data_IF_270831895262
#
_entry.id   IF_270831895262
#
_cell.length_a   1.000
_cell.length_b   1.000
_cell.length_c   1.000
_cell.angle_alpha   90.00
_cell.angle_beta   90.00
_cell.angle_gamma   90.00
#
_symmetry.space_group_name_H-M   'P 1'
#
loop_
_entity.id
_entity.type
_entity.pdbx_description
1 polymer ?
#
# COMPACT_ATOMS: atom_id res chain seq x y z
N UNK A 1 28.63 -0.54 -22.75
CA UNK A 1 27.47 -1.30 -22.69
C UNK A 1 26.27 -0.79 -22.15
N UNK A 2 26.56 0.25 -21.21
CA UNK A 2 25.01 0.91 -20.28
C UNK A 2 24.55 1.89 -20.94
N UNK A 3 24.88 2.44 -22.38
CA UNK A 3 24.39 3.37 -22.82
C UNK A 3 22.99 2.93 -23.04
N UNK A 4 22.19 1.89 -24.02
CA UNK A 4 21.14 1.63 -24.36
C UNK A 4 20.23 1.56 -22.66
N UNK A 5 20.79 1.36 -22.20
CA UNK A 5 19.97 1.42 -20.68
C UNK A 5 20.07 2.85 -19.61
N UNK A 6 20.46 3.59 -20.11
CA UNK A 6 20.98 4.80 -19.81
C UNK A 6 19.84 5.60 -20.87
N UNK A 7 20.08 5.74 -22.07
CA UNK A 7 19.07 6.22 -23.01
C UNK A 7 17.51 5.53 -22.87
N UNK A 8 17.13 4.71 -22.36
CA UNK A 8 15.95 4.06 -21.60
C UNK A 8 15.81 4.60 -20.07
N UNK A 9 16.51 5.30 -19.61
CA UNK A 9 15.91 6.20 -18.35
C UNK A 9 15.84 7.26 -18.67
N UNK A 10 16.64 7.47 -19.36
CA UNK A 10 16.49 9.67 -19.58
C UNK A 10 14.96 9.71 -20.55
N UNK A 11 14.87 8.64 -21.52
CA UNK A 11 13.76 9.11 -22.24
C UNK A 11 12.50 8.13 -21.63
N UNK A 12 12.16 7.25 -20.76
CA UNK A 12 11.43 6.74 -20.23
C UNK A 12 11.05 7.15 -18.94
N UNK A 13 11.84 7.43 -17.97
CA UNK A 13 11.48 8.09 -16.79
C UNK A 13 11.79 9.84 -16.84
N UNK A 14 13.18 9.87 -16.82
CA UNK A 14 14.11 11.34 -16.78
C UNK A 14 13.07 12.54 -17.34
N UNK A 15 12.93 12.19 -18.88
CA UNK A 15 11.88 13.20 -19.96
C UNK A 15 10.90 13.43 -19.50
N UNK A 16 10.07 12.07 -19.00
CA UNK A 16 8.51 12.74 -18.55
C UNK A 16 8.47 13.01 -17.09
N UNK A 17 9.49 12.93 -16.10
CA UNK A 17 9.52 13.95 -14.78
C UNK A 17 9.71 15.60 -15.36
N UNK A 18 10.69 16.02 -15.98
CA UNK A 18 11.15 17.38 -16.24
C UNK A 18 9.66 17.85 -16.75
N UNK A 19 9.16 16.73 -18.15
CA UNK A 19 8.30 17.68 -18.75
C UNK A 19 6.97 17.83 -18.02
N UNK A 20 6.46 17.03 -16.78
CA UNK A 20 5.60 17.16 -15.54
C UNK A 20 5.74 18.27 -15.22
N UNK A 21 7.52 18.18 -14.78
CA UNK A 21 7.47 19.71 -13.48
C UNK A 21 7.17 21.09 -14.34
N UNK A 22 7.70 21.02 -16.16
CA UNK A 22 7.38 21.99 -16.80
C UNK A 22 5.99 22.22 -16.78
N UNK A 23 5.05 21.47 -17.07
CA UNK A 23 3.73 21.57 -17.53
C UNK A 23 3.15 22.11 -16.15
N UNK A 24 3.99 21.57 -15.08
CA UNK A 24 2.76 22.51 -13.70
C UNK A 24 3.63 23.64 -13.32
N UNK A 25 3.57 24.51 -14.07
CA UNK A 25 3.85 25.80 -14.53
C UNK A 25 3.11 26.56 -15.44
N UNK A 26 2.24 25.39 -15.99
CA UNK A 26 1.17 26.32 -16.96
C UNK A 26 0.05 26.01 -16.87
N UNK A 27 -1.00 26.65 -17.25
CA UNK A 27 -2.85 26.23 -17.00
C UNK A 27 -2.73 24.97 -18.02
N UNK A 28 -2.21 23.65 -17.27
CA UNK A 28 -2.70 22.79 -18.17
C UNK A 28 -4.00 21.95 -17.76
N UNK A 29 -4.61 21.61 -19.00
CA UNK A 29 -5.82 21.00 -18.56
C UNK A 29 -6.04 19.78 -20.02
N UNK A 30 -6.25 18.67 -19.83
CA UNK A 30 -6.86 17.65 -20.62
C UNK A 30 -7.36 18.01 -21.90
N UNK A 31 -6.95 17.72 -23.35
CA UNK A 31 -7.64 18.46 -24.31
C UNK A 31 -7.81 17.09 -25.12
N UNK A 32 -8.55 17.09 -25.75
CA UNK A 32 -8.68 15.86 -27.39
C UNK A 32 -7.33 15.93 -28.43
N UNK A 33 -7.35 15.52 -28.59
CA UNK A 33 -6.00 14.98 -28.99
C UNK A 33 -6.26 15.98 -30.55
N UNK A 34 -5.35 16.71 -30.88
CA UNK A 34 -5.13 17.42 -31.85
C UNK A 34 -5.89 18.96 -31.68
N UNK A 35 -6.98 19.07 -30.37
CA UNK A 35 -7.12 20.78 -29.96
C UNK A 35 -6.18 21.37 -29.65
N UNK A 36 -5.88 22.84 -30.48
CA UNK A 36 -5.12 23.80 -30.30
C UNK A 36 -5.70 24.52 -29.37
N UNK A 37 -4.56 24.29 -27.91
CA UNK A 37 -5.63 24.76 -26.73
C UNK A 37 -4.17 25.54 -26.31
N UNK A 38 -4.70 27.03 -25.75
CA UNK A 38 -4.11 27.58 -25.18
C UNK A 38 -3.23 27.41 -23.59
N UNK A 39 -1.92 26.95 -23.51
CA UNK A 39 -1.23 26.79 -21.98
C UNK A 39 -0.87 27.75 -21.68
N UNK A 40 -1.02 28.55 -21.20
CA UNK A 40 -0.33 30.19 -20.49
C UNK A 40 0.48 29.83 -19.64
N UNK A 41 2.10 30.27 -19.19
CA UNK A 41 2.53 30.06 -18.08
C UNK A 41 1.80 30.77 -16.90
N UNK A 42 1.57 30.49 -16.01
CA UNK A 42 0.85 30.55 -14.49
C UNK A 42 2.08 30.96 -13.15
N UNK A 43 2.58 30.48 -13.62
CA UNK A 43 4.10 30.31 -12.51
C UNK A 43 3.44 29.39 -11.60
N UNK A 44 3.59 29.93 -10.03
CA UNK A 44 3.55 29.39 -9.05
C UNK A 44 1.82 29.19 -8.57
N UNK A 45 0.93 29.70 -9.38
CA UNK A 45 -0.51 29.54 -9.15
C UNK A 45 -1.19 28.25 -8.95
N UNK A 46 -1.03 27.12 -9.79
CA UNK A 46 -1.01 25.85 -9.20
C UNK A 46 -0.70 25.47 -8.01
N UNK A 47 0.50 25.80 -7.90
CA UNK A 47 0.84 25.63 -6.25
C UNK A 47 0.26 26.15 -5.49
N UNK A 48 -0.08 27.66 -5.31
CA UNK A 48 -0.76 28.43 -4.34
C UNK A 48 -2.29 27.67 -4.71
N UNK A 49 -2.58 27.27 -5.59
CA UNK A 49 -4.14 26.87 -5.39
C UNK A 49 -4.03 25.34 -4.84
N UNK A 50 -3.42 24.08 -4.96
CA UNK A 50 -2.89 22.73 -4.14
C UNK A 50 -2.96 23.02 -2.93
N UNK A 51 -2.09 24.39 -2.25
CA UNK A 51 -1.92 24.72 -0.80
C UNK A 51 -3.42 25.10 -0.10
N UNK A 52 -3.61 25.56 -0.85
CA UNK A 52 -4.89 26.40 -0.31
C UNK A 52 -6.21 25.51 -0.20
N UNK A 53 -6.39 24.13 -1.19
CA UNK A 53 -7.74 22.94 -1.43
C UNK A 53 -7.63 22.43 0.32
N UNK A 54 -9.01 22.48 0.50
CA UNK A 54 -9.10 21.71 1.87
C UNK A 54 -9.12 19.85 1.72
N UNK A 55 -9.87 20.02 0.29
CA UNK A 55 -9.02 18.31 -0.41
C UNK A 55 -8.13 17.68 -0.18
N UNK A 56 -6.88 18.47 -0.56
CA UNK A 56 -5.38 18.11 -0.11
C UNK A 56 -4.94 18.06 0.95
N UNK A 57 -5.39 18.64 1.75
CA UNK A 57 -5.06 18.41 3.49
C UNK A 57 -5.64 17.38 3.83
N UNK A 58 -7.52 17.16 3.76
CA UNK A 58 -7.76 16.14 4.06
C UNK A 58 -7.25 14.57 3.61
N UNK A 59 -6.32 14.77 2.12
CA UNK A 59 -6.04 13.64 1.41
C UNK A 59 -4.52 13.35 2.45
N UNK A 60 -3.75 14.34 2.54
CA UNK A 60 -2.76 14.13 3.24
C UNK A 60 -2.98 13.44 4.63
N UNK A 61 -4.01 13.91 5.50
CA UNK A 61 -4.58 13.29 6.61
C UNK A 61 -4.91 11.61 6.90
N UNK A 62 -5.50 11.98 5.41
CA UNK A 62 -6.31 10.44 5.31
C UNK A 62 -4.58 9.12 5.04
N UNK A 63 -3.56 9.66 4.21
CA UNK A 63 -2.68 9.12 3.78
C UNK A 63 -1.77 8.82 5.02
N UNK A 64 -1.90 9.79 6.21
CA UNK A 64 -0.84 9.74 7.01
C UNK A 64 -1.56 8.56 8.46
N UNK A 65 -3.19 8.79 8.43
CA UNK A 65 -3.90 8.14 9.05
C UNK A 65 -3.36 6.44 8.81
N UNK A 66 -3.67 5.94 7.32
CA UNK A 66 -3.32 4.62 6.87
C UNK A 66 -2.03 4.55 7.18
N UNK A 67 -0.98 5.07 7.13
CA UNK A 67 0.53 5.18 7.60
C UNK A 67 0.67 4.30 8.25
N UNK A 68 -0.12 5.13 9.86
CA UNK A 68 0.31 4.72 11.05
C UNK A 68 -0.36 4.03 11.51
N UNK A 69 -1.65 3.21 10.59
CA UNK A 69 -2.17 2.08 11.05
C UNK A 69 -1.25 0.87 10.37
N UNK A 70 -1.20 1.07 9.00
CA UNK A 70 -1.02 0.07 8.15
C UNK A 70 0.86 -0.48 8.60
N UNK A 71 1.40 0.78 8.40
CA UNK A 71 2.69 0.50 8.33
C UNK A 71 3.30 -0.54 9.83
N UNK A 72 3.08 -0.21 10.83
CA UNK A 72 3.12 -1.00 12.28
C UNK A 72 2.65 -2.29 12.76
N UNK A 73 0.94 -2.07 11.73
CA UNK A 73 0.34 -3.69 11.88
C UNK A 73 1.03 -4.37 10.82
N UNK A 74 1.54 -4.04 9.71
CA UNK A 74 2.48 -4.66 9.13
C UNK A 74 3.64 -5.60 9.70
N UNK A 75 4.49 -4.48 9.99
CA UNK A 75 5.66 -4.94 10.39
C UNK A 75 5.76 -6.15 11.64
N UNK A 76 4.96 -5.43 12.75
CA UNK A 76 4.56 -6.54 13.91
C UNK A 76 3.79 -8.32 13.25
N UNK A 77 3.10 -7.96 13.11
CA UNK A 77 2.43 -9.13 12.51
C UNK A 77 3.36 -10.12 11.43
N UNK A 78 4.08 -9.23 10.60
CA UNK A 78 4.67 -10.01 9.77
C UNK A 78 6.12 -10.64 10.72
N UNK A 79 7.12 -9.77 11.69
CA UNK A 79 7.82 -10.43 12.19
C UNK A 79 7.31 -11.62 13.43
N UNK A 80 6.31 -10.84 14.26
CA UNK A 80 5.22 -12.62 14.70
C UNK A 80 5.25 -13.48 13.66
N UNK A 81 4.68 -13.61 12.75
CA UNK A 81 4.71 -14.39 12.14
C UNK A 81 5.71 -15.58 11.20
N UNK A 82 6.37 -14.60 11.34
CA UNK A 82 7.93 -15.08 10.39
C UNK A 82 8.74 -15.74 11.87
N UNK A 83 8.81 -15.27 12.98
CA UNK A 83 9.46 -15.48 13.74
C UNK A 83 8.49 -17.33 14.45
N UNK A 84 7.28 -17.45 14.63
CA UNK A 84 6.57 -18.21 14.76
C UNK A 84 6.47 -19.68 13.57
N UNK A 85 6.80 -18.77 11.82
CA UNK A 85 7.12 -20.01 11.19
C UNK A 85 8.42 -20.50 11.20
N UNK A 86 9.77 -19.62 11.58
CA UNK A 86 11.02 -20.07 12.06
C UNK A 86 11.01 -21.31 12.75
N UNK A 87 10.34 -21.24 13.62
CA UNK A 87 10.29 -22.30 15.14
C UNK A 87 9.27 -23.26 14.33
N UNK A 88 8.50 -23.43 13.22
CA UNK A 88 7.22 -24.78 13.34
C UNK A 88 8.50 -25.64 12.30
N UNK A 89 8.16 -27.34 12.74
CA UNK A 89 9.31 -28.12 12.02
C UNK A 89 8.24 -28.57 11.27
N UNK A 90 6.85 -29.03 11.16
CA UNK A 90 6.14 -29.50 10.22
C UNK A 90 5.25 -28.31 9.27
N UNK A 91 4.77 -28.60 8.73
CA UNK A 91 3.73 -27.86 7.91
C UNK A 91 3.80 -26.51 7.31
N UNK A 92 5.52 -26.58 7.46
CA UNK A 92 5.93 -25.17 7.28
C UNK A 92 5.94 -24.48 5.52
N UNK A 93 5.94 -25.41 4.93
CA UNK A 93 5.50 -25.15 3.00
C UNK A 93 3.94 -25.21 3.07
N UNK A 94 2.92 -25.70 4.09
CA UNK A 94 1.70 -25.19 3.86
C UNK A 94 1.60 -23.90 4.18
N UNK A 95 1.85 -23.21 5.38
CA UNK A 95 1.69 -22.15 5.94
C UNK A 95 2.27 -20.95 5.14
N UNK A 96 3.85 -21.19 4.90
CA UNK A 96 4.16 -20.05 3.57
C UNK A 96 3.01 -20.24 2.52
N UNK A 97 2.96 -21.16 1.67
CA UNK A 97 2.02 -21.19 0.63
C UNK A 97 0.28 -20.06 1.05
N UNK A 98 0.15 -20.60 2.46
CA UNK A 98 -1.34 -20.13 2.35
C UNK A 98 -1.22 -18.48 2.68
N UNK A 99 -0.23 -18.02 3.56
CA UNK A 99 -0.06 -16.76 3.58
C UNK A 99 0.74 -16.01 2.15
N UNK A 100 1.10 -16.99 1.16
CA UNK A 100 1.62 -15.90 0.44
C UNK A 100 0.23 -15.73 -1.06
N UNK A 101 -0.34 -16.66 -0.90
CA UNK A 101 -1.87 -17.05 -2.13
C UNK A 101 -2.45 -15.40 -1.90
N UNK A 102 -3.20 -14.80 -0.87
CA UNK A 102 -3.29 -13.60 -1.08
C UNK A 102 -2.81 -12.21 -1.82
N UNK A 103 -1.16 -12.32 -1.72
CA UNK A 103 -0.29 -11.57 -2.21
C UNK A 103 -0.30 -11.64 -3.72
N UNK A 104 -0.29 -13.27 -4.32
CA UNK A 104 0.29 -13.50 -5.67
C UNK A 104 -1.53 -13.03 -6.44
N UNK A 105 -2.37 -13.57 -5.67
CA UNK A 105 -3.72 -13.39 -6.37
C UNK A 105 -4.02 -12.11 -7.09
N UNK A 106 -4.63 -12.48 -8.10
CA UNK A 106 -4.88 -11.32 -8.99
C UNK A 106 -6.16 -10.13 -7.82
N UNK A 107 -5.42 -8.55 -7.88
CA UNK A 107 -5.74 -7.61 -6.93
C UNK A 107 -7.32 -7.50 -6.95
N UNK A 108 -7.40 -7.20 -8.78
CA UNK A 108 -9.39 -6.86 -8.93
C UNK A 108 -10.17 -7.80 -7.75
N UNK A 109 -9.72 -9.42 -8.50
CA UNK A 109 -10.91 -10.59 -7.51
C UNK A 109 -10.62 -9.99 -5.86
N UNK A 110 -9.66 -10.20 -5.65
CA UNK A 110 -9.14 -10.29 -3.80
C UNK A 110 -10.13 -8.91 -3.35
N UNK A 111 -9.84 -7.48 -4.05
CA UNK A 111 -10.87 -6.12 -3.90
C UNK A 111 -12.65 -6.68 -3.79
N UNK A 112 -12.72 -7.07 -5.02
CA UNK A 112 -13.97 -7.83 -5.12
C UNK A 112 -14.93 -8.68 -3.90
N UNK A 113 -13.96 -9.51 -3.61
CA UNK A 113 -14.16 -10.63 -2.22
C UNK A 113 -14.31 -9.61 -1.44
N UNK A 114 -13.60 -8.58 -0.79
CA UNK A 114 -13.02 -7.65 0.23
C UNK A 114 -14.67 -6.49 0.50
N UNK A 115 -14.55 -6.21 -0.84
CA UNK A 115 -15.79 -5.03 -1.19
C UNK A 115 -17.71 -6.44 -0.73
N UNK A 116 -17.31 -7.29 -1.11
CA UNK A 116 -18.57 -8.00 -0.63
C UNK A 116 -18.37 -8.43 0.50
N UNK A 117 -17.74 -9.10 1.11
CA UNK A 117 -17.65 -9.12 2.89
C UNK A 117 -17.77 -8.46 3.53
N UNK A 118 -17.23 -6.91 3.51
CA UNK A 118 -17.56 -6.08 3.60
C UNK A 118 -18.09 -4.97 4.12
N UNK A 119 -19.74 -4.92 3.17
CA UNK A 119 -20.70 -4.58 2.55
C UNK A 119 -21.45 -4.63 3.34
N UNK A 120 -22.63 -3.41 3.52
CA UNK A 120 -23.66 -3.49 4.11
C UNK A 120 -24.54 -4.55 4.83
N UNK A 121 -24.43 -5.90 4.03
CA UNK A 121 -24.82 -6.97 3.96
C UNK A 121 -24.66 -8.23 4.30
N UNK A 122 -23.02 -8.12 3.83
CA UNK A 122 -21.56 -9.05 3.86
C UNK A 122 -21.53 -9.60 5.23
N UNK A 123 -20.91 -10.86 4.95
CA UNK A 123 -20.49 -11.66 6.07
C UNK A 123 -20.58 -11.01 7.30
N UNK A 124 -19.37 -10.25 7.16
CA UNK A 124 -18.79 -9.66 8.62
C UNK A 124 -19.68 -8.85 8.81
N UNK A 125 -20.64 -8.09 8.87
CA UNK A 125 -21.49 -7.45 9.48
C UNK A 125 -22.66 -8.50 10.18
N UNK A 126 -22.90 -9.97 8.82
CA UNK A 126 -24.07 -10.64 9.48
C UNK A 126 -23.01 -11.16 10.49
N UNK A 127 -21.88 -11.56 10.87
CA UNK A 127 -21.44 -11.85 12.07
C UNK A 127 -21.15 -11.10 13.31
N UNK A 128 -21.25 -9.94 13.16
CA UNK A 128 -21.15 -8.83 13.83
C UNK A 128 -22.64 -8.23 14.64
N UNK A 129 -23.47 -8.69 13.70
CA UNK A 129 -25.12 -8.88 13.80
C UNK A 129 -25.55 -6.93 14.37
N UNK A 130 -25.72 -6.84 15.54
CA UNK A 130 -26.25 -5.32 16.40
C UNK A 130 -24.95 -4.87 16.55
N UNK A 131 -23.48 -5.35 16.60
CA UNK A 131 -22.72 -4.79 16.79
C UNK A 131 -21.69 -4.31 15.41
N UNK A 132 -22.47 -3.99 14.26
CA UNK A 132 -22.03 -3.76 12.91
C UNK A 132 -21.99 -2.34 12.87
N UNK A 133 -21.00 -1.85 12.07
CA UNK A 133 -21.34 -0.33 12.17
C UNK A 133 -21.82 0.29 10.94
N UNK A 134 -22.99 1.36 11.35
CA UNK A 134 -23.88 2.15 10.64
C UNK A 134 -23.56 3.52 10.78
N UNK A 135 -23.33 4.28 9.17
CA UNK A 135 -23.21 3.07 7.94
C UNK A 135 -22.03 2.40 7.64
N UNK A 136 -21.98 1.25 6.58
CA UNK A 136 -20.94 0.48 6.27
C UNK A 136 -19.43 0.86 6.63
N UNK A 137 -18.59 -0.70 6.31
CA UNK A 137 -17.30 -0.33 7.34
C UNK A 137 -16.67 1.04 5.97
N UNK A 138 -16.69 0.89 5.04
CA UNK A 138 -15.87 1.38 3.41
C UNK A 138 -16.89 3.08 3.13
N UNK A 139 -18.08 3.07 4.27
CA UNK A 139 -18.99 4.22 3.49
C UNK A 139 -18.54 5.41 5.24
N UNK A 140 -18.27 4.22 5.95
CA UNK A 140 -18.02 5.04 7.32
C UNK A 140 -17.01 5.90 7.25
N UNK A 141 -16.83 7.34 7.26
CA UNK A 141 -15.51 8.18 7.19
C UNK A 141 -14.51 8.10 8.67
N UNK A 142 -15.08 7.61 9.47
CA UNK A 142 -13.69 7.34 10.37
C UNK A 142 -13.59 5.52 10.72
N UNK A 143 -14.44 4.77 9.53
CA UNK A 143 -13.61 3.23 9.37
C UNK A 143 -13.21 2.40 8.24
N UNK A 144 -13.49 3.83 7.03
CA UNK A 144 -13.27 3.55 5.77
C UNK A 144 -11.37 3.55 5.55
N UNK A 145 -10.70 4.30 6.41
CA UNK A 145 -9.17 4.08 6.15
C UNK A 145 -8.60 3.03 6.93
N UNK A 146 -9.29 2.70 8.51
CA UNK A 146 -8.93 1.47 9.18
C UNK A 146 -9.32 -0.07 8.63
N UNK A 147 -10.17 -0.18 7.69
CA UNK A 147 -10.60 -0.91 6.89
C UNK A 147 -9.70 -1.11 5.92
N UNK A 148 -9.31 -0.60 4.93
CA UNK A 148 -8.63 -0.18 3.93
C UNK A 148 -7.11 -0.75 4.01
N UNK A 149 -6.96 0.12 5.25
CA UNK A 149 -5.21 -0.11 6.01
C UNK A 149 -5.24 -2.28 6.67
N UNK A 150 -6.16 -2.28 7.26
CA UNK A 150 -6.09 -3.88 7.07
C UNK A 150 -6.45 -4.53 5.83
N UNK A 151 -6.82 -4.49 5.28
CA UNK A 151 -6.68 -5.16 4.07
C UNK A 151 -5.70 -5.07 2.94
N UNK A 152 -5.03 -4.25 3.07
CA UNK A 152 -3.62 -3.72 2.66
C UNK A 152 -2.16 -4.70 3.06
N UNK A 153 -2.44 -4.77 4.78
CA UNK A 153 -2.18 -5.21 5.69
C UNK A 153 -1.67 -6.91 5.27
N UNK A 154 -3.59 -7.16 5.18
CA UNK A 154 -3.34 -8.53 5.09
C UNK A 154 -2.98 -9.06 3.13
N UNK A 155 -3.55 -8.41 2.43
CA UNK A 155 -3.17 -8.91 0.88
C UNK A 155 -1.21 -8.69 1.31
N UNK A 156 -0.52 -7.89 1.63
CA UNK A 156 0.72 -7.36 1.74
C UNK A 156 1.98 -8.17 2.80
N UNK A 157 1.02 -9.17 4.08
CA UNK A 157 1.85 -10.32 4.88
C UNK A 157 2.61 -10.99 3.90
N UNK A 158 2.12 -12.14 3.83
CA UNK A 158 2.70 -12.85 2.65
C UNK A 158 3.95 -12.78 2.26
N UNK A 159 4.06 -11.35 1.35
CA UNK A 159 5.47 -11.17 1.45
C UNK A 159 6.46 -10.54 2.10
N UNK A 160 6.50 -10.01 3.68
CA UNK A 160 6.73 -9.53 4.14
C UNK A 160 7.39 -10.59 5.33
N UNK A 161 6.08 -11.29 6.12
CA UNK A 161 6.68 -12.49 6.36
C UNK A 161 8.15 -13.02 5.53
N UNK A 162 7.92 -13.99 4.21
CA UNK A 162 9.22 -14.18 4.02
C UNK A 162 9.95 -13.61 3.72
N UNK A 163 9.71 -12.11 3.71
CA UNK A 163 11.24 -11.42 3.95
C UNK A 163 12.20 -11.53 5.44
N UNK A 164 10.94 -11.22 6.13
CA UNK A 164 11.39 -11.31 7.31
C UNK A 164 12.35 -12.91 7.85
N UNK A 165 11.41 -13.85 7.53
CA UNK A 165 11.79 -14.96 7.57
C UNK A 165 13.41 -16.15 6.75
N UNK A 166 13.54 -14.83 6.03
CA UNK A 166 14.88 -15.12 5.45
C UNK A 166 15.90 -14.11 5.76
N UNK A 167 15.13 -13.38 6.70
CA UNK A 167 16.59 -12.23 7.18
C UNK A 167 17.39 -13.07 8.32
N UNK A 168 15.94 -13.62 9.56
CA UNK A 168 16.00 -14.38 10.52
C UNK A 168 16.87 -15.58 10.42
N UNK A 169 16.78 -16.38 8.87
CA UNK A 169 17.47 -17.70 8.89
C UNK A 169 19.49 -17.66 8.21
N UNK A 170 19.12 -15.81 7.85
CA UNK A 170 20.48 -15.65 8.23
C UNK A 170 21.33 -15.01 8.76
N UNK A 171 20.72 -14.68 10.45
CA UNK A 171 20.97 -14.29 11.63
C UNK A 171 22.27 -15.84 12.41
N UNK A 172 23.51 -15.31 12.59
CA UNK A 172 24.52 -16.62 12.90
C UNK A 172 23.65 -17.20 14.05
N UNK A 173 24.20 -18.52 14.57
CA UNK A 173 23.71 -19.26 15.56
C UNK A 173 25.03 -18.76 17.03
N UNK A 174 25.64 -18.67 16.78
CA UNK A 174 26.50 -17.58 17.84
C UNK A 174 26.01 -16.38 18.53
N UNK A 175 25.19 -15.51 17.73
CA UNK A 175 24.79 -14.75 18.33
C UNK A 175 23.70 -15.32 19.41
N UNK A 176 22.73 -15.99 18.78
CA UNK A 176 21.79 -16.76 19.51
C UNK A 176 22.16 -17.20 20.89
N UNK A 177 23.46 -17.44 21.02
CA UNK A 177 23.88 -18.61 22.11
C UNK A 177 24.58 -17.68 23.04
N UNK A 178 25.16 -16.41 22.80
CA UNK A 178 25.63 -15.27 23.04
C UNK A 178 24.53 -14.53 24.59
N UNK A 179 23.94 -14.37 23.69
CA UNK A 179 22.31 -13.67 24.29
C UNK A 179 21.55 -14.62 25.31
N UNK A 180 22.05 -16.14 25.19
CA UNK A 180 21.27 -17.49 26.20
C UNK A 180 22.64 -17.45 27.04
N UNK A 181 24.03 -16.93 26.84
CA UNK A 181 24.50 -17.21 28.44
C UNK A 181 24.39 -15.65 29.55
N UNK A 182 24.11 -14.60 28.98
CA UNK A 182 23.75 -13.62 29.76
C UNK A 182 22.32 -13.77 30.21
#
# INVERSE_FOLDING_TARGET
FSAPYIAFVILVFAWPIVFAAWMSFQDYFFAAPGADVDRPFVGFDNYVAVINDPKVWQSFRNVGVFLIINVPLTVVLSIILATALDRIVHARTFFRVSYYVPYVTASVAVVAVWLFLFSQHGLVNQILGPLAPSPSWLINSALAMPTIALFVTWKGLGFYILLYLAALQNVPRELYESVSMD
#
